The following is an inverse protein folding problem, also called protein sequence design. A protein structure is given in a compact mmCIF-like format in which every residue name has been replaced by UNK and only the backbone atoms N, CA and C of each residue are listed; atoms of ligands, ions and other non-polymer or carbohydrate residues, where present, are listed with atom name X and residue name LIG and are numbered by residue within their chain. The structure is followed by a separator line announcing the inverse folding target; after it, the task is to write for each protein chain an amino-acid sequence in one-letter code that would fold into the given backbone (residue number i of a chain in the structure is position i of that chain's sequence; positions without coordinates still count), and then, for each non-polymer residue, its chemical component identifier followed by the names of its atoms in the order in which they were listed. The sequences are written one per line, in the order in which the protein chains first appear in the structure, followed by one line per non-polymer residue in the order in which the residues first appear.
data_IF_203196673800
#
_entry.id   IF_203196673800
#
_cell.length_a   1.000
_cell.length_b   1.000
_cell.length_c   1.000
_cell.angle_alpha   90.00
_cell.angle_beta   90.00
_cell.angle_gamma   90.00
#
_symmetry.space_group_name_H-M   'P 1'
#
loop_
_entity.id
_entity.type
_entity.pdbx_description
1 polymer ?
#
# COMPACT_ATOMS: atom_id res chain seq x y z
N UNK A 1 -11.10 -16.22 -17.08
CA UNK A 1 -10.84 -17.11 -16.18
C UNK A 1 -9.23 -16.82 -15.78
N UNK A 2 -8.54 -16.83 -16.76
CA UNK A 2 -6.97 -16.00 -16.34
C UNK A 2 -7.12 -15.19 -14.82
N UNK A 3 -7.58 -14.07 -14.76
CA UNK A 3 -7.66 -13.07 -14.01
C UNK A 3 -8.16 -13.27 -12.52
N UNK A 4 -9.43 -14.26 -12.88
CA UNK A 4 -9.48 -15.38 -11.23
C UNK A 4 -9.00 -15.67 -10.53
N UNK A 5 -8.04 -16.61 -11.72
CA UNK A 5 -6.84 -17.37 -11.19
C UNK A 5 -5.20 -16.21 -10.55
N UNK A 6 -4.72 -15.48 -11.19
CA UNK A 6 -4.40 -14.46 -10.25
C UNK A 6 -4.66 -14.05 -9.57
N UNK A 7 -6.00 -13.67 -9.17
CA UNK A 7 -6.49 -12.88 -8.07
C UNK A 7 -6.11 -14.16 -6.90
N UNK A 8 -6.69 -15.46 -7.16
CA UNK A 8 -6.95 -16.54 -6.06
C UNK A 8 -5.61 -16.62 -5.48
N UNK A 9 -4.11 -16.55 -6.19
CA UNK A 9 -3.31 -16.95 -5.70
C UNK A 9 -2.29 -15.78 -4.90
N UNK A 10 -2.51 -14.71 -5.31
CA UNK A 10 -2.43 -13.61 -4.70
C UNK A 10 -2.91 -13.80 -3.31
N UNK A 11 -4.21 -13.42 -3.21
CA UNK A 11 -5.01 -13.94 -2.54
C UNK A 11 -4.79 -14.90 -1.30
N UNK A 12 -4.29 -16.15 -2.10
CA UNK A 12 -3.88 -17.30 -0.88
C UNK A 12 -2.33 -16.70 -0.32
N UNK A 13 -1.46 -16.08 -1.21
CA UNK A 13 -0.13 -15.48 -0.83
C UNK A 13 -0.62 -14.81 0.77
N UNK A 14 -1.28 -13.41 0.76
CA UNK A 14 -1.56 -12.67 1.13
C UNK A 14 -2.43 -13.13 2.57
N UNK A 15 -2.85 -14.12 2.25
CA UNK A 15 -3.57 -14.77 3.48
C UNK A 15 -2.40 -15.52 4.52
N UNK A 16 -1.55 -16.46 3.90
CA UNK A 16 -0.53 -16.90 4.34
C UNK A 16 0.27 -16.31 4.88
N UNK A 17 0.45 -15.59 4.44
CA UNK A 17 1.31 -13.66 5.08
C UNK A 17 0.47 -13.32 6.71
N UNK A 18 -0.52 -13.43 6.42
CA UNK A 18 -1.31 -12.94 7.55
C UNK A 18 -1.49 -13.82 8.99
N UNK A 19 -1.30 -15.25 8.41
CA UNK A 19 -1.35 -16.17 9.19
C UNK A 19 0.13 -16.58 9.84
N UNK A 20 1.22 -15.99 9.34
CA UNK A 20 2.77 -16.77 9.89
C UNK A 20 2.63 -15.59 11.54
N UNK A 21 2.97 -16.20 12.24
CA UNK A 21 3.17 -15.75 13.03
C UNK A 21 4.25 -14.51 13.51
N UNK A 22 3.33 -13.54 14.26
CA UNK A 22 5.08 -12.74 14.52
C UNK A 22 5.84 -13.24 15.26
N UNK A 23 7.05 -12.63 14.76
CA UNK A 23 8.59 -13.83 15.43
C UNK A 23 8.56 -13.47 17.06
N UNK A 24 7.50 -14.88 17.99
CA UNK A 24 7.64 -15.02 18.71
C UNK A 24 8.79 -15.19 19.72
N UNK A 25 9.26 -14.66 20.92
CA UNK A 25 10.63 -14.64 20.90
C UNK A 25 10.99 -15.90 21.96
N UNK A 26 11.79 -16.64 21.36
CA UNK A 26 12.54 -18.00 21.80
C UNK A 26 13.66 -18.02 22.97
N UNK A 27 14.04 -18.21 23.93
CA UNK A 27 14.97 -18.10 24.37
C UNK A 27 16.23 -17.97 24.01
N UNK A 28 16.54 -18.43 22.48
CA UNK A 28 18.17 -19.05 21.99
C UNK A 28 17.88 -18.34 20.39
N UNK A 29 18.75 -17.61 20.64
CA UNK A 29 18.48 -16.92 18.93
C UNK A 29 18.06 -16.01 18.15
N UNK A 30 17.44 -14.56 18.79
CA UNK A 30 16.18 -14.28 17.97
C UNK A 30 16.43 -13.32 17.15
N UNK A 31 17.84 -12.95 16.31
CA UNK A 31 18.16 -12.46 14.84
C UNK A 31 18.20 -13.73 14.07
N UNK A 32 18.40 -14.79 14.11
CA UNK A 32 19.19 -15.78 13.32
C UNK A 32 18.13 -16.40 13.04
N UNK A 33 16.51 -16.66 14.02
CA UNK A 33 15.57 -17.03 13.59
C UNK A 33 14.63 -16.29 12.57
N UNK A 34 14.67 -15.01 13.33
CA UNK A 34 13.76 -13.87 12.63
C UNK A 34 14.69 -13.72 10.79
N UNK A 35 15.78 -13.89 10.95
CA UNK A 35 16.49 -13.74 9.04
C UNK A 35 16.11 -14.83 8.48
N UNK A 36 16.01 -16.03 9.18
CA UNK A 36 15.55 -17.16 8.60
C UNK A 36 13.71 -17.14 8.07
N UNK A 37 13.28 -16.65 9.12
CA UNK A 37 11.94 -15.72 8.68
C UNK A 37 11.29 -15.07 7.53
N UNK A 38 12.41 -14.14 7.34
CA UNK A 38 12.07 -13.45 6.54
C UNK A 38 12.86 -13.62 5.36
N UNK A 39 13.33 -14.13 5.18
CA UNK A 39 13.97 -15.02 3.90
C UNK A 39 13.27 -16.14 3.54
N UNK A 40 12.23 -17.39 4.01
CA UNK A 40 11.55 -17.67 3.52
C UNK A 40 10.09 -17.22 3.58
N UNK A 41 10.04 -16.01 4.09
CA UNK A 41 8.53 -15.09 3.39
C UNK A 41 8.84 -14.38 2.14
N UNK A 42 10.16 -13.65 2.07
CA UNK A 42 10.95 -13.41 0.44
C UNK A 42 10.39 -14.69 -0.48
N UNK A 43 11.28 -15.48 -0.33
CA UNK A 43 11.07 -17.00 -0.93
C UNK A 43 9.60 -17.19 -1.48
N UNK A 44 8.84 -17.65 -0.27
CA UNK A 44 7.43 -17.92 -0.51
C UNK A 44 6.96 -16.43 -1.87
N UNK A 45 6.90 -15.25 -1.23
CA UNK A 45 6.59 -14.40 -2.15
C UNK A 45 6.98 -14.44 -3.58
N UNK A 46 8.36 -14.96 -3.62
CA UNK A 46 8.86 -14.98 -5.09
C UNK A 46 8.29 -16.34 -5.78
N UNK A 47 8.05 -17.05 -4.82
CA UNK A 47 8.16 -18.00 -5.90
C UNK A 47 6.37 -18.46 -6.50
N UNK A 48 5.37 -17.61 -5.32
CA UNK A 48 4.10 -17.42 -5.92
C UNK A 48 3.91 -16.40 -7.59
N UNK A 49 4.92 -15.27 -7.17
CA UNK A 49 4.86 -14.77 -8.13
C UNK A 49 5.27 -15.25 -9.04
N UNK A 50 6.48 -15.88 -9.11
CA UNK A 50 6.67 -16.04 -10.75
C UNK A 50 6.14 -17.85 -10.54
N UNK A 51 5.01 -18.24 -9.76
CA UNK A 51 4.02 -19.52 -10.58
C UNK A 51 2.82 -18.56 -11.03
N UNK A 52 2.51 -16.95 -10.95
CA UNK A 52 1.92 -16.68 -11.50
C UNK A 52 1.71 -16.25 -12.93
N UNK A 53 3.35 -15.87 -12.86
CA UNK A 53 3.66 -15.04 -13.99
C UNK A 53 3.59 -16.40 -15.11
N UNK A 54 4.28 -17.29 -14.56
CA UNK A 54 4.66 -17.88 -15.61
C UNK A 54 3.56 -19.17 -16.15
N UNK A 55 2.27 -19.36 -15.23
CA UNK A 55 1.26 -20.10 -15.49
C UNK A 55 0.23 -19.17 -16.28
N UNK A 56 0.21 -17.93 -15.99
CA UNK A 56 -0.72 -17.26 -16.47
C UNK A 56 -0.61 -15.65 -16.73
N UNK A 57 0.41 -15.69 -16.31
CA UNK A 57 0.76 -13.54 -16.79
C UNK A 57 1.38 -13.66 -18.37
N UNK A 58 1.96 -14.77 -18.73
CA UNK A 58 3.07 -14.88 -19.70
C UNK A 58 2.40 -14.65 -20.77
N UNK A 59 1.10 -15.48 -20.61
CA UNK A 59 0.47 -15.62 -22.07
C UNK A 59 -0.95 -14.61 -22.25
N UNK A 60 -0.76 -13.37 -21.66
CA UNK A 60 -1.75 -12.42 -21.63
C UNK A 60 -0.98 -11.25 -22.30
N UNK A 61 -1.56 -10.22 -23.34
CA UNK A 61 -0.95 -9.83 -24.68
C UNK A 61 -1.79 -8.22 -24.15
N UNK A 62 -1.13 -7.33 -24.35
CA UNK A 62 -1.16 -5.75 -24.00
C UNK A 62 -1.92 -5.32 -24.83
N UNK A 63 -2.64 -5.56 -25.93
CA UNK A 63 -3.43 -5.67 -26.89
C UNK A 63 -4.94 -5.63 -26.53
N UNK A 64 -4.72 -6.95 -26.03
CA UNK A 64 -5.96 -7.31 -25.38
C UNK A 64 -6.80 -6.34 -23.96
N UNK A 65 -7.72 -5.22 -23.90
CA UNK A 65 -8.06 -4.69 -22.63
C UNK A 65 -8.14 -5.51 -21.23
N UNK A 66 -8.91 -6.85 -21.37
CA UNK A 66 -9.04 -7.66 -20.42
C UNK A 66 -8.32 -8.47 -19.75
N UNK A 67 -7.16 -9.16 -20.48
CA UNK A 67 -5.51 -9.39 -20.66
C UNK A 67 -4.81 -8.04 -20.03
N UNK A 68 -4.85 -7.06 -20.13
CA UNK A 68 -3.90 -5.93 -20.14
C UNK A 68 -4.69 -5.86 -18.91
N UNK A 69 -5.79 -5.40 -18.29
CA UNK A 69 -6.03 -5.23 -16.37
C UNK A 69 -5.68 -6.93 -16.52
N UNK A 70 -5.69 -8.11 -16.45
CA UNK A 70 -4.96 -9.24 -15.78
C UNK A 70 -3.81 -9.15 -15.60
N UNK A 71 -2.65 -8.77 -16.47
CA UNK A 71 -1.42 -7.74 -16.46
C UNK A 71 -1.38 -7.25 -14.96
N UNK A 72 -2.06 -5.99 -15.39
CA UNK A 72 -1.48 -4.74 -14.34
C UNK A 72 -2.07 -5.37 -12.89
N UNK A 73 -3.22 -6.04 -12.84
CA UNK A 73 -3.91 -6.53 -11.57
C UNK A 73 -2.54 -7.88 -11.04
N UNK A 74 -2.14 -8.51 -11.76
CA UNK A 74 -0.95 -9.40 -11.23
C UNK A 74 0.32 -8.09 -10.48
N UNK A 75 0.86 -7.43 -11.44
CA UNK A 75 1.81 -6.07 -10.67
C UNK A 75 1.18 -5.57 -9.71
N UNK A 76 -0.12 -4.63 -9.47
CA UNK A 76 -0.42 -4.51 -8.34
C UNK A 76 -0.78 -5.15 -6.88
N UNK A 77 -0.59 -6.43 -7.03
CA UNK A 77 -0.71 -7.52 -6.48
C UNK A 77 0.15 -7.87 -5.98
N UNK A 78 1.28 -8.04 -6.60
CA UNK A 78 2.89 -8.15 -6.43
C UNK A 78 3.56 -6.93 -5.00
N UNK A 79 3.00 -5.61 -5.80
CA UNK A 79 3.61 -4.42 -4.95
C UNK A 79 2.85 -4.49 -3.67
N UNK A 80 1.72 -4.70 -3.22
CA UNK A 80 0.53 -4.79 -2.18
C UNK A 80 1.50 -5.92 -1.39
N UNK A 81 1.59 -6.88 -1.63
CA UNK A 81 2.28 -7.84 -1.21
C UNK A 81 3.49 -8.05 -0.51
N UNK A 82 4.74 -7.30 -1.19
CA UNK A 82 5.71 -6.62 -1.10
C UNK A 82 5.69 -5.54 0.10
N UNK A 83 4.86 -4.47 0.28
CA UNK A 83 4.88 -3.42 1.05
C UNK A 83 4.25 -4.09 2.73
N UNK A 84 3.66 -5.51 2.37
CA UNK A 84 3.05 -6.19 4.07
C UNK A 84 4.38 -6.73 4.25
N UNK A 85 5.00 -7.11 4.06
CA UNK A 85 6.22 -7.43 4.06
C UNK A 85 6.98 -6.56 4.96
N UNK A 86 7.19 -5.50 4.50
CA UNK A 86 7.69 -4.67 5.16
C UNK A 86 7.42 -4.50 6.31
N UNK A 87 5.91 -3.84 6.47
CA UNK A 87 5.07 -3.21 7.68
C UNK A 87 6.05 -4.22 8.52
N UNK A 88 5.39 -5.42 8.40
CA UNK A 88 4.94 -6.43 9.39
C UNK A 88 6.32 -7.29 9.67
N UNK A 89 7.48 -7.10 9.08
CA UNK A 89 8.72 -7.90 8.99
C UNK A 89 9.95 -6.98 9.35
N UNK A 90 10.09 -6.01 8.49
CA UNK A 90 11.41 -5.48 8.37
C UNK A 90 11.04 -4.01 8.73
N UNK A 91 9.96 -3.94 9.10
CA UNK A 91 9.93 -1.77 10.07
C UNK A 91 10.41 -1.91 10.77
N UNK A 92 9.90 -2.69 11.99
CA UNK A 92 10.13 -2.68 13.07
C UNK A 92 11.89 -3.37 13.77
N UNK A 93 12.84 -3.03 12.80
CA UNK A 93 14.11 -3.78 12.83
C UNK A 93 14.97 -2.39 12.41
N UNK A 94 14.43 -1.35 11.62
CA UNK A 94 15.14 -0.17 11.19
C UNK A 94 15.21 0.75 12.69
N UNK A 95 14.16 0.78 13.18
CA UNK A 95 13.97 1.79 14.43
C UNK A 95 14.94 1.16 15.94
N UNK A 96 16.35 0.54 15.59
CA UNK A 96 17.30 0.75 16.64
C UNK A 96 17.90 2.88 16.46
N UNK A 97 17.19 3.55 17.38
CA UNK A 97 17.55 4.18 18.19
C UNK A 97 17.58 5.78 17.02
N UNK A 98 17.30 5.42 15.67
CA UNK A 98 18.11 6.76 14.79
C UNK A 98 17.04 6.77 13.35
N UNK A 99 15.50 6.69 13.72
CA UNK A 99 14.64 6.98 12.79
C UNK A 99 15.05 7.68 11.71
N UNK A 100 16.06 8.80 11.31
CA UNK A 100 16.75 9.24 10.55
C UNK A 100 17.29 8.69 9.20
N UNK A 101 17.88 7.30 9.86
CA UNK A 101 18.56 6.66 9.09
C UNK A 101 17.98 5.69 7.91
N UNK A 102 18.09 5.67 6.58
CA UNK A 102 17.42 5.33 5.28
C UNK A 102 18.27 3.97 5.15
N UNK A 103 17.49 3.16 5.73
CA UNK A 103 17.89 1.77 5.52
C UNK A 103 17.47 1.25 4.20
N UNK A 104 18.34 0.25 3.30
CA UNK A 104 17.65 -0.09 2.09
C UNK A 104 16.31 -0.88 2.14
N UNK A 105 15.65 -1.68 3.29
CA UNK A 105 14.55 -1.96 2.82
C UNK A 105 13.11 -1.14 3.08
N UNK A 106 13.46 0.03 3.50
CA UNK A 106 12.81 1.05 3.81
C UNK A 106 13.30 1.95 2.75
N UNK A 107 14.12 2.31 2.20
CA UNK A 107 14.29 2.78 0.69
C UNK A 107 13.38 1.99 -0.24
N UNK A 108 13.37 0.39 -0.62
CA UNK A 108 12.94 -0.11 -1.73
C UNK A 108 11.13 -0.08 -1.34
N UNK A 109 10.73 -0.10 0.10
CA UNK A 109 9.79 -0.18 0.14
C UNK A 109 8.89 0.82 -0.09
N UNK A 110 9.38 2.12 -0.31
CA UNK A 110 9.37 3.11 -0.70
C UNK A 110 8.94 3.27 -2.23
N UNK A 111 9.89 3.20 -2.85
CA UNK A 111 9.79 2.91 -4.34
C UNK A 111 8.68 1.80 -4.79
N UNK A 112 8.48 0.82 -4.08
CA UNK A 112 7.49 -0.20 -3.88
C UNK A 112 6.08 0.62 -3.81
N UNK A 113 5.86 1.67 -2.85
CA UNK A 113 4.67 2.16 -2.61
C UNK A 113 3.96 3.44 -4.07
N UNK A 114 5.40 3.84 -4.30
CA UNK A 114 5.18 5.08 -5.34
C UNK A 114 4.91 4.33 -6.43
N UNK A 115 5.69 2.92 -6.81
CA UNK A 115 5.95 2.67 -8.05
C UNK A 115 3.79 2.04 -8.15
N UNK A 116 3.22 1.56 -7.28
CA UNK A 116 2.20 0.58 -6.60
C UNK A 116 0.88 1.77 -7.51
N UNK A 117 0.74 3.03 -6.52
CA UNK A 117 0.33 4.21 -6.90
C UNK A 117 0.48 4.57 -8.46
N UNK A 118 1.48 4.95 -8.73
CA UNK A 118 1.91 5.66 -10.33
C UNK A 118 1.28 4.50 -11.15
N UNK A 119 1.35 2.84 -10.88
CA UNK A 119 1.08 2.01 -11.88
C UNK A 119 -0.58 2.07 -11.99
N UNK A 120 -1.69 2.61 -10.34
CA UNK A 120 -2.55 2.31 -10.25
C UNK A 120 -3.19 3.66 -11.06
N UNK A 121 -2.70 5.10 -11.39
CA UNK A 121 -2.85 6.33 -11.96
C UNK A 121 -2.63 5.73 -13.51
N UNK A 122 -1.80 5.30 -13.95
CA UNK A 122 -1.52 5.21 -14.94
C UNK A 122 -2.43 4.16 -16.19
N UNK A 123 -3.15 3.21 -15.18
CA UNK A 123 -4.15 2.13 -15.62
C UNK A 123 -5.55 3.17 -15.30
N UNK A 124 -5.68 3.75 -14.37
CA UNK A 124 -7.11 4.48 -14.60
C UNK A 124 -6.84 5.53 -15.87
N UNK A 125 -5.79 6.08 -16.00
CA UNK A 125 -5.59 7.15 -17.20
C UNK A 125 -5.93 6.44 -18.82
N UNK A 126 -5.18 4.85 -18.51
CA UNK A 126 -5.57 4.38 -20.31
C UNK A 126 -7.04 4.15 -20.35
N UNK A 127 -7.31 5.02 -21.54
CA UNK A 127 -8.61 4.80 -22.40
C UNK A 127 -9.27 3.81 -22.85
N UNK A 128 -8.26 2.40 -23.07
CA UNK A 128 -8.28 0.90 -23.84
C UNK A 128 -8.81 0.31 -22.87
N UNK A 129 -8.87 0.84 -21.55
CA UNK A 129 -9.15 -0.16 -20.74
C UNK A 129 -10.22 0.49 -19.62
N UNK A 130 -10.86 1.57 -19.90
CA UNK A 130 -12.02 2.83 -18.87
C UNK A 130 -13.28 1.74 -18.55
N UNK A 131 -13.64 0.68 -19.76
CA UNK A 131 -15.06 -0.11 -19.12
C UNK A 131 -14.79 -1.00 -17.84
N UNK A 132 -13.37 -0.99 -18.18
CA UNK A 132 -12.97 -1.92 -16.22
C UNK A 132 -12.53 -1.16 -15.12
N UNK A 133 -12.51 0.28 -15.43
CA UNK A 133 -12.76 1.09 -13.94
C UNK A 133 -13.31 0.87 -13.12
N UNK A 134 -14.26 0.39 -12.97
CA UNK A 134 -15.14 -0.17 -11.99
C UNK A 134 -14.63 -1.30 -11.21
N UNK A 135 -14.12 -2.24 -11.77
CA UNK A 135 -13.33 -3.42 -11.78
C UNK A 135 -11.51 -2.61 -11.03
N UNK A 136 -11.54 -1.90 -11.54
CA UNK A 136 -10.04 -1.60 -11.05
C UNK A 136 -10.02 -0.39 -9.85
N UNK A 137 -11.43 0.54 -9.98
CA UNK A 137 -11.31 0.79 -8.37
C UNK A 137 -11.75 -0.13 -7.21
N UNK A 138 -12.15 -1.03 -7.39
CA UNK A 138 -11.93 -1.79 -6.21
C UNK A 138 -10.85 -2.53 -5.17
N UNK A 139 -9.83 -2.30 -6.39
CA UNK A 139 -8.83 -2.15 -5.53
C UNK A 139 -7.96 -1.47 -4.89
N UNK A 140 -8.41 -0.81 -3.98
CA UNK A 140 -8.04 0.33 -2.88
C UNK A 140 -6.79 0.43 -2.62
N UNK A 141 -5.79 1.08 -3.19
CA UNK A 141 -4.11 1.47 -3.04
C UNK A 141 -3.78 1.82 -1.75
N UNK A 142 -5.03 1.93 -0.48
CA UNK A 142 -4.26 2.58 1.11
C UNK A 142 -2.94 2.45 1.32
N UNK A 143 -2.67 0.85 1.17
CA UNK A 143 -1.27 0.02 1.65
C UNK A 143 0.07 1.37 1.65
N UNK A 144 -0.52 1.87 -0.08
CA UNK A 144 1.19 2.63 -0.73
C UNK A 144 0.76 4.21 -0.31
N UNK A 145 -0.63 4.88 -0.12
CA UNK A 145 -0.62 5.95 0.09
C UNK A 145 -0.44 5.97 2.02
N UNK A 146 -0.25 4.98 2.70
CA UNK A 146 0.01 5.21 3.81
C UNK A 146 1.05 4.91 4.71
N UNK A 147 1.86 3.66 3.80
CA UNK A 147 3.19 3.78 3.66
C UNK A 147 3.75 5.14 3.02
N UNK A 148 3.54 5.99 2.16
CA UNK A 148 4.16 7.57 1.49
C UNK A 148 4.01 8.26 3.09
N UNK A 149 2.48 8.50 3.46
CA UNK A 149 2.01 9.33 4.35
C UNK A 149 2.95 8.89 6.05
N UNK A 150 3.06 8.23 5.96
CA UNK A 150 3.80 7.53 7.71
C UNK A 150 5.14 8.15 7.48
N UNK A 151 5.28 7.60 6.62
CA UNK A 151 7.14 7.62 6.34
C UNK A 151 7.77 9.54 5.69
N UNK A 152 6.66 10.04 5.49
CA UNK A 152 6.95 11.39 5.19
C UNK A 152 6.34 12.36 6.33
N UNK A 153 5.77 11.44 7.31
CA UNK A 153 5.16 12.20 8.08
C UNK A 153 6.46 12.08 9.17
N UNK A 154 7.39 11.41 9.30
CA UNK A 154 8.34 10.84 10.53
C UNK A 154 9.81 11.51 9.99
N UNK A 155 9.82 12.33 8.49
CA UNK A 155 11.22 12.40 7.91
C UNK A 155 11.73 13.58 8.07
N UNK A 156 12.73 13.52 8.87
CA UNK A 156 13.56 15.54 8.92
C UNK A 156 14.16 15.19 7.42
N UNK A 157 13.82 16.10 6.45
CA UNK A 157 13.74 16.38 5.28
C UNK A 157 15.01 17.50 5.07
N UNK A 158 15.50 17.82 6.38
CA UNK A 158 16.85 18.45 5.95
C UNK A 158 18.13 17.90 6.45
N UNK A 159 17.68 16.51 6.71
CA UNK A 159 19.03 15.98 7.02
C UNK A 159 18.68 14.54 5.75
N UNK A 160 18.21 14.68 4.87
CA UNK A 160 17.81 13.47 4.23
C UNK A 160 19.48 13.29 3.29
N UNK A 161 20.02 11.80 2.90
CA UNK A 161 20.85 12.02 1.60
C UNK A 161 20.17 12.67 0.56
N UNK A 162 20.39 13.03 -0.73
CA UNK A 162 20.23 13.18 -1.84
C UNK A 162 19.31 12.49 -2.84
N UNK A 163 19.45 11.06 -2.72
CA UNK A 163 19.01 10.22 -3.47
C UNK A 163 17.79 9.44 -2.42
N UNK A 164 17.68 9.78 -1.47
CA UNK A 164 16.43 9.43 -0.68
C UNK A 164 15.19 10.76 -0.77
N UNK A 165 16.08 11.86 -0.65
CA UNK A 165 15.59 13.22 -0.42
C UNK A 165 14.48 13.10 -2.06
N UNK A 166 15.41 12.54 -3.16
CA UNK A 166 14.79 12.50 -4.46
C UNK A 166 13.56 11.54 -4.71
N UNK A 167 13.55 10.69 -3.70
CA UNK A 167 12.75 9.73 -3.95
C UNK A 167 11.66 9.97 -3.01
N UNK A 168 11.27 10.59 -1.73
CA UNK A 168 10.54 10.91 -0.87
C UNK A 168 9.85 12.09 -2.09
N UNK A 169 10.05 13.36 -2.87
CA UNK A 169 10.13 14.06 -3.52
C UNK A 169 8.65 13.65 -4.30
N UNK A 170 9.08 12.56 -5.23
CA UNK A 170 8.73 11.84 -6.41
C UNK A 170 7.83 11.15 -5.53
N UNK A 171 7.58 10.43 -4.34
CA UNK A 171 6.77 9.84 -3.80
C UNK A 171 5.18 10.66 -3.08
N UNK A 172 5.52 12.15 -2.79
CA UNK A 172 4.86 12.94 -2.48
C UNK A 172 4.61 13.36 -3.84
N UNK A 173 4.94 13.64 -4.98
CA UNK A 173 4.21 13.64 -5.90
C UNK A 173 3.44 12.79 -6.76
N UNK A 174 3.27 11.62 -6.59
CA UNK A 174 2.23 10.69 -6.81
C UNK A 174 1.02 10.76 -6.54
N UNK A 175 1.35 11.21 -5.17
CA UNK A 175 -0.22 10.67 -3.89
C UNK A 175 -0.62 12.55 -3.76
N UNK A 176 -0.38 13.57 -4.51
CA UNK A 176 -0.56 14.51 -4.07
C UNK A 176 -1.72 15.50 -4.30
N UNK A 177 -2.06 14.64 -5.55
CA UNK A 177 -3.29 14.74 -6.48
C UNK A 177 -4.11 13.37 -6.50
N UNK A 178 -3.66 12.48 -5.60
CA UNK A 178 -4.59 11.30 -6.04
C UNK A 178 -6.21 11.91 -5.24
N UNK A 179 -7.27 11.34 -6.33
CA UNK A 179 -8.27 11.72 -5.34
C UNK A 179 -8.68 10.37 -4.41
N UNK A 180 -8.80 11.18 -2.87
CA UNK A 180 -9.04 10.44 -1.91
C UNK A 180 -10.32 9.95 -1.68
N UNK A 181 -11.27 9.79 -2.69
CA UNK A 181 -12.51 9.85 -2.76
C UNK A 181 -13.12 8.13 -2.48
N UNK A 182 -14.11 8.04 -1.40
CA UNK A 182 -15.10 6.73 -1.70
C UNK A 182 -15.73 6.80 -2.93
N UNK A 183 -15.62 5.82 -3.93
CA UNK A 183 -16.61 5.98 -4.92
C UNK A 183 -17.60 5.34 -4.49
N UNK A 184 -18.61 6.14 -4.69
CA UNK A 184 -20.08 6.79 -4.49
C UNK A 184 -21.26 5.27 -4.82
N UNK A 185 -20.80 4.54 -4.81
CA UNK A 185 -21.58 3.09 -5.30
C UNK A 185 -21.46 1.96 -4.57
N UNK A 186 -20.81 1.64 -3.36
CA UNK A 186 -20.89 0.57 -2.13
C UNK A 186 -21.25 0.84 -1.41
N UNK A 187 -22.12 -0.03 -0.29
CA UNK A 187 -22.52 0.45 1.01
C UNK A 187 -20.90 0.72 1.68
N UNK A 188 -20.87 1.82 2.28
CA UNK A 188 -20.11 2.31 2.68
C UNK A 188 -19.68 1.62 4.09
N UNK A 189 -19.17 1.15 4.70
CA UNK A 189 -19.01 0.78 6.45
C UNK A 189 -18.78 2.15 6.89
N UNK A 190 -19.29 2.91 7.85
CA UNK A 190 -18.80 3.71 8.86
C UNK A 190 -17.16 3.47 8.97
N UNK A 191 -16.57 2.20 9.18
CA UNK A 191 -15.28 2.32 8.77
C UNK A 191 -14.20 2.55 8.11
N UNK A 192 -14.49 2.47 6.42
CA UNK A 192 -14.10 2.71 5.58
C UNK A 192 -14.13 4.41 5.48
N UNK A 193 -15.05 5.29 5.61
CA UNK A 193 -15.49 6.53 5.68
C UNK A 193 -14.52 7.06 6.80
N UNK A 194 -14.17 6.74 7.97
CA UNK A 194 -13.10 7.02 8.67
C UNK A 194 -12.07 6.96 8.46
N UNK A 195 -11.65 5.89 7.78
CA UNK A 195 -9.89 5.47 7.16
C UNK A 195 -9.57 6.76 5.80
N UNK A 196 -10.61 6.71 5.35
CA UNK A 196 -10.54 7.86 4.14
C UNK A 196 -10.12 9.20 5.17
N UNK A 197 -10.90 9.32 5.80
CA UNK A 197 -10.81 10.56 6.75
C UNK A 197 -9.65 10.82 7.32
N UNK A 198 -9.04 9.93 7.60
CA UNK A 198 -7.97 9.54 8.51
C UNK A 198 -6.87 10.11 7.56
N UNK A 199 -6.88 9.57 6.45
CA UNK A 199 -5.88 9.85 5.14
C UNK A 199 -5.36 10.95 4.79
N UNK A 200 -6.85 11.81 4.32
CA UNK A 200 -6.74 13.15 4.27
C UNK A 200 -5.92 13.57 5.11
N UNK A 201 -6.54 13.92 6.35
CA UNK A 201 -6.18 14.67 7.29
C UNK A 201 -4.76 14.55 7.69
N UNK A 202 -4.36 13.48 7.12
CA UNK A 202 -2.81 13.20 7.34
C UNK A 202 -2.22 13.34 6.50
N UNK A 203 -2.76 13.58 5.37
CA UNK A 203 -1.75 14.17 4.05
C UNK A 203 -1.94 15.52 4.07
N UNK A 204 -3.00 16.57 4.57
CA UNK A 204 -3.08 17.61 4.85
C UNK A 204 -1.72 18.13 5.84
N UNK A 205 -1.55 17.32 7.01
CA UNK A 205 -0.62 17.38 7.90
C UNK A 205 0.46 17.30 7.41
N UNK A 206 1.01 16.14 6.64
CA UNK A 206 2.17 16.22 5.96
C UNK A 206 2.09 17.18 4.75
N UNK A 207 1.78 17.83 4.11
CA UNK A 207 1.74 18.76 2.88
C UNK A 207 2.25 20.01 3.91
N UNK A 208 1.02 20.62 4.82
CA UNK A 208 1.77 21.47 5.63
C UNK A 208 3.20 21.80 6.51
N UNK A 209 3.39 20.37 7.05
CA UNK A 209 4.64 20.42 7.41
C UNK A 209 5.91 20.66 6.34
N UNK A 210 5.90 20.14 5.14
CA UNK A 210 6.62 19.54 3.83
C UNK A 210 6.98 21.04 3.25
N UNK A 211 5.38 21.37 3.51
CA UNK A 211 5.56 23.14 2.60
C UNK A 211 6.42 24.07 3.65
N UNK A 212 6.56 23.99 5.13
CA UNK A 212 6.79 24.95 5.99
C UNK A 212 8.35 24.37 6.01
N UNK A 213 8.90 23.33 5.47
CA UNK A 213 10.29 23.22 5.85
C UNK A 213 11.14 23.29 4.08
N UNK A 214 10.38 24.10 3.44
CA UNK A 214 10.48 24.40 2.10
C UNK A 214 11.03 22.87 0.70
N UNK A 215 10.13 21.92 1.57
CA UNK A 215 10.59 20.65 0.86
C UNK A 215 9.64 20.84 -0.35
N UNK A 216 8.65 21.05 -0.58
CA UNK A 216 7.65 21.09 -1.79
C UNK A 216 7.25 22.36 -2.14
N UNK A 217 6.70 22.88 -3.18
CA UNK A 217 6.12 23.92 -3.68
C UNK A 217 4.85 24.06 -4.13
N UNK A 218 4.69 24.91 -3.15
CA UNK A 218 2.61 25.12 -3.60
C UNK A 218 2.21 26.07 -2.31
N UNK A 219 1.32 26.55 -2.30
CA UNK A 219 0.56 27.38 -1.49
C UNK A 219 -0.66 26.25 -0.31
N UNK A 220 -0.27 26.34 0.39
CA UNK A 220 -1.44 25.63 1.43
C UNK A 220 -2.61 26.17 1.40
N UNK A 221 -3.59 25.12 1.09
CA UNK A 221 -5.30 25.29 1.05
C UNK A 221 -5.76 25.71 2.64
N UNK A 222 -6.69 26.87 2.35
CA UNK A 222 -6.64 27.26 3.69
C UNK A 222 -7.14 26.22 4.77
N UNK A 223 -6.81 25.59 5.57
CA UNK A 223 -7.02 24.85 6.86
C UNK A 223 -8.86 25.05 6.94
N UNK A 224 -9.55 24.50 6.55
CA UNK A 224 -10.73 24.29 6.65
C UNK A 224 -11.26 23.64 7.95
N UNK A 225 -11.70 24.54 9.00
CA UNK A 225 -11.87 23.73 10.06
C UNK A 225 -11.67 22.38 10.36
N UNK A 226 -10.46 21.42 10.45
CA UNK A 226 -10.83 20.35 10.99
C UNK A 226 -11.12 20.25 12.15
N UNK A 227 -12.73 19.47 12.78
CA UNK A 227 -13.18 19.67 13.41
C UNK A 227 -12.45 18.78 14.58
N UNK A 228 -11.91 19.18 15.85
CA UNK A 228 -11.48 18.47 16.94
C UNK A 228 -11.44 17.36 17.78
N UNK A 229 -13.01 16.91 17.45
CA UNK A 229 -13.32 15.92 17.91
C UNK A 229 -12.64 14.69 17.12
N UNK A 230 -12.17 14.18 15.89
CA UNK A 230 -11.24 13.25 15.25
C UNK A 230 -10.16 12.99 15.91
N UNK A 231 -9.45 14.10 16.68
CA UNK A 231 -8.12 14.37 17.01
C UNK A 231 -7.96 13.30 18.52
N UNK A 232 -9.48 13.02 19.22
CA UNK A 232 -8.84 12.62 20.48
C UNK A 232 -8.99 11.23 20.21
N UNK A 233 -9.40 10.21 19.31
CA UNK A 233 -9.22 9.12 19.00
C UNK A 233 -8.02 8.59 18.26
N UNK A 234 -7.93 9.65 17.66
CA UNK A 234 -6.04 9.01 16.99
C UNK A 234 -4.66 9.47 17.30
N UNK A 235 -4.72 10.08 17.96
CA UNK A 235 -3.86 10.54 19.04
C UNK A 235 -3.22 9.29 19.42
N UNK A 236 -3.71 8.11 19.50
CA UNK A 236 -3.02 7.10 20.14
C UNK A 236 -2.93 5.68 18.87
N UNK A 237 -3.20 5.82 18.11
CA UNK A 237 -3.31 4.77 17.00
C UNK A 237 -1.83 4.97 15.88
N UNK A 238 -0.98 4.35 16.28
CA UNK A 238 0.31 4.33 15.06
C UNK A 238 -0.42 3.70 13.75
N UNK A 239 -0.06 4.22 12.93
CA UNK A 239 -0.40 3.74 10.86
C UNK A 239 0.00 2.16 11.10
N UNK A 240 0.94 2.01 12.11
CA UNK A 240 1.03 0.25 11.54
C UNK A 240 -0.04 -0.48 12.39
N UNK A 241 -0.79 0.17 13.66
CA UNK A 241 -1.42 -0.83 13.93
C UNK A 241 -3.03 -0.46 13.61
N UNK A 242 -3.62 0.38 12.68
CA UNK A 242 -4.05 0.55 12.15
C UNK A 242 -4.28 0.02 10.95
N UNK A 243 -3.07 -0.69 10.47
CA UNK A 243 -2.58 -1.93 9.02
C UNK A 243 -3.03 -3.41 9.89
N UNK A 244 -2.48 -3.39 10.86
CA UNK A 244 -2.80 -4.44 11.68
C UNK A 244 -4.46 -4.95 12.02
N UNK A 245 -5.11 -3.55 12.48
CA UNK A 245 -6.34 -3.23 12.80
C UNK A 245 -7.19 -3.76 11.53
N UNK A 246 -6.53 -3.53 10.64
CA UNK A 246 -7.19 -3.64 8.67
C UNK A 246 -6.99 -5.20 8.56
N UNK A 247 -5.33 -5.64 8.84
CA UNK A 247 -5.18 -7.11 8.67
C UNK A 247 -6.04 -8.02 9.51
N UNK A 248 -6.47 -7.70 10.55
CA UNK A 248 -7.30 -8.49 11.31
C UNK A 248 -8.92 -8.57 10.84
N UNK A 249 -9.68 -7.22 10.83
CA UNK A 249 -10.83 -6.98 10.47
C UNK A 249 -11.13 -6.53 9.17
N UNK A 250 -10.40 -6.67 7.61
CA UNK A 250 -10.72 -6.64 6.23
C UNK A 250 -10.68 -8.24 5.80
N UNK A 251 -11.77 -9.04 6.26
CA UNK A 251 -11.60 -9.85 5.22
C UNK A 251 -11.33 -9.67 3.70
N UNK A 252 -10.18 -10.18 3.85
CA UNK A 252 -9.38 -10.08 1.86
C UNK A 252 -10.81 -10.68 1.30
N UNK A 253 -11.63 -9.91 0.81
CA UNK A 253 -13.12 -10.58 0.07
C UNK A 253 -12.57 -10.09 -1.95
N UNK A 254 -11.64 -10.88 -2.09
CA UNK A 254 -11.62 -10.78 -3.31
C UNK A 254 -12.31 -12.00 -3.59
N UNK A 255 -13.90 -12.36 -3.17
CA UNK A 255 -14.71 -13.09 -3.32
C UNK A 255 -15.24 -13.21 -4.63
N UNK A 256 -15.82 -14.26 -5.00
CA UNK A 256 -16.42 -13.93 -6.67
C UNK A 256 -17.61 -13.09 -6.43
N UNK A 257 -18.06 -12.30 -7.44
CA UNK A 257 -19.41 -11.44 -7.07
C UNK A 257 -20.72 -12.81 -8.06
N UNK A 258 -21.00 -12.73 -6.78
CA UNK A 258 -22.53 -13.25 -6.31
C UNK A 258 -23.42 -13.15 -7.19
N UNK A 259 -23.28 -11.82 -7.89
CA UNK A 259 -24.31 -11.04 -8.58
C UNK A 259 -24.13 -11.30 -10.73
N UNK A 260 -24.50 -12.49 -10.99
CA UNK A 260 -25.17 -13.03 -12.06
C UNK A 260 -26.46 -12.77 -12.40
N UNK A 261 -27.00 -11.53 -12.52
CA UNK A 261 -28.61 -11.51 -12.97
C UNK A 261 -28.73 -12.80 -14.18
N UNK A 262 -29.60 -13.94 -13.74
CA UNK A 262 -30.38 -14.24 -14.71
C UNK A 262 -30.67 -13.89 -15.65
N UNK A 263 -30.25 -14.49 -16.56
CA UNK A 263 -30.95 -14.58 -18.32
C UNK A 263 -30.25 -15.39 -19.04
#
# INVERSE_FOLDING_TARGET
MTMSLVRFHLSLCLRHLATLPHGTPGPLGEAQSQYELDRRVEHYIDETLDTVERQYLRHCQVCEPTQKVTLALGRLGEYKTRLIVYHRFLKGRESTGDDSRWGPNRKRAMEIAKDLITAYQDLLADPSIRRFHWHIRRHSQLHGMMHILNELSAVDTLKLPPDVHMLCQCAWETIADVSMMSDISQRQTEQDERLWGFLRNLRERVRHRLYTQGFIDGTPLPSAALDDEMNLTFGQMSGADLLESLFDGQGIYFAPSADMPDL
#
